data_IF_652507719674
#
_entry.id   IF_652507719674
#
_cell.length_a   1.000
_cell.length_b   1.000
_cell.length_c   1.000
_cell.angle_alpha   90.00
_cell.angle_beta   90.00
_cell.angle_gamma   90.00
#
_symmetry.space_group_name_H-M   'P 1'
#
loop_
_entity.id
_entity.type
_entity.pdbx_description
1 polymer ?
#
# COMPACT_ATOMS: atom_id res chain seq x y z
N UNK A 1 -9.39 -6.73 -34.42
CA UNK A 1 -10.62 -6.50 -33.15
C UNK A 1 -9.79 -7.46 -31.94
N UNK A 2 -10.35 -7.15 -30.52
CA UNK A 2 -9.66 -7.74 -29.70
C UNK A 2 -11.21 -8.83 -29.59
N UNK A 3 -10.79 -10.20 -28.80
CA UNK A 3 -11.60 -10.73 -28.59
C UNK A 3 -12.03 -10.74 -27.04
N UNK A 4 -13.29 -10.64 -26.87
CA UNK A 4 -13.88 -10.49 -25.63
C UNK A 4 -14.37 -11.87 -24.89
N UNK A 5 -14.72 -11.90 -23.47
CA UNK A 5 -15.26 -12.94 -23.07
C UNK A 5 -16.51 -11.76 -21.80
N UNK A 6 -18.00 -12.98 -21.92
CA UNK A 6 -18.31 -12.63 -20.95
C UNK A 6 -18.44 -12.56 -19.62
N UNK A 7 -18.08 -12.38 -18.33
CA UNK A 7 -18.07 -12.44 -16.72
C UNK A 7 -18.77 -12.22 -16.13
N UNK A 8 -19.66 -12.78 -15.70
CA UNK A 8 -20.34 -12.30 -14.14
C UNK A 8 -19.82 -10.90 -13.06
N UNK A 9 -20.59 -10.01 -13.68
CA UNK A 9 -20.22 -9.17 -12.75
C UNK A 9 -19.35 -8.96 -11.34
N UNK A 10 -20.05 -9.77 -10.15
CA UNK A 10 -19.07 -10.13 -9.00
C UNK A 10 -18.39 -11.21 -9.31
N UNK A 11 -17.76 -12.23 -9.78
CA UNK A 11 -16.82 -12.68 -10.53
C UNK A 11 -15.56 -11.67 -10.71
N UNK A 12 -15.57 -10.97 -11.71
CA UNK A 12 -15.00 -9.50 -12.06
C UNK A 12 -14.68 -8.86 -11.00
N UNK A 13 -15.66 -8.42 -9.76
CA UNK A 13 -14.89 -7.93 -8.81
C UNK A 13 -14.31 -8.70 -8.16
N UNK A 14 -14.54 -9.67 -7.62
CA UNK A 14 -13.62 -10.45 -6.70
C UNK A 14 -12.25 -10.61 -7.29
N UNK A 15 -12.14 -11.11 -8.86
CA UNK A 15 -10.98 -10.67 -9.49
C UNK A 15 -10.11 -9.74 -9.10
N UNK A 16 -10.63 -8.78 -9.11
CA UNK A 16 -9.62 -7.22 -9.45
C UNK A 16 -9.64 -6.86 -7.82
N UNK A 17 -10.19 -7.68 -6.83
CA UNK A 17 -9.76 -7.17 -5.45
C UNK A 17 -8.90 -8.32 -4.64
N UNK A 18 -8.90 -9.51 -5.11
CA UNK A 18 -8.01 -10.68 -4.85
C UNK A 18 -6.40 -10.05 -6.03
N UNK A 19 -6.68 -9.30 -7.01
CA UNK A 19 -5.18 -9.19 -8.19
C UNK A 19 -4.57 -8.10 -7.17
N UNK A 20 -5.92 -7.06 -6.35
CA UNK A 20 -4.84 -5.69 -5.54
C UNK A 20 -4.13 -5.97 -4.64
N UNK A 21 -4.59 -7.55 -3.24
CA UNK A 21 -3.86 -7.96 -3.00
C UNK A 21 -2.50 -8.55 -2.96
N UNK A 22 -2.51 -9.40 -4.61
CA UNK A 22 -1.52 -10.16 -5.07
C UNK A 22 -0.44 -8.73 -5.11
N UNK A 23 -0.74 -7.53 -5.67
CA UNK A 23 0.01 -6.42 -5.99
C UNK A 23 0.35 -5.73 -4.50
N UNK A 24 0.00 -5.60 -3.59
CA UNK A 24 0.46 -5.06 -2.50
C UNK A 24 1.71 -5.89 -2.39
N UNK A 25 0.75 -7.21 -2.21
CA UNK A 25 2.18 -8.26 -1.26
C UNK A 25 3.49 -7.99 -2.38
N UNK A 26 3.68 -7.84 -3.53
CA UNK A 26 4.16 -7.81 -4.98
C UNK A 26 5.44 -6.66 -4.19
N UNK A 27 4.65 -5.43 -3.95
CA UNK A 27 5.37 -3.67 -4.33
C UNK A 27 5.97 -3.50 -2.35
N UNK A 28 5.16 -4.79 -1.53
CA UNK A 28 6.36 -5.30 -0.29
C UNK A 28 7.62 -5.62 -0.17
N UNK A 29 7.27 -6.44 -1.39
CA UNK A 29 8.55 -7.48 -1.49
C UNK A 29 9.58 -6.60 -2.44
N UNK A 30 9.30 -5.76 -2.93
CA UNK A 30 10.19 -4.66 -4.32
C UNK A 30 10.80 -3.62 -3.42
N UNK A 31 9.95 -3.30 -2.10
CA UNK A 31 10.41 -2.38 -1.26
C UNK A 31 11.72 -2.81 -0.46
N UNK A 32 11.42 -4.17 0.07
CA UNK A 32 12.45 -4.66 0.87
C UNK A 32 13.61 -5.02 -0.02
N UNK A 33 13.85 -4.89 -0.77
CA UNK A 33 14.78 -5.77 -2.36
C UNK A 33 15.23 -4.07 -2.08
N UNK A 34 14.77 -3.08 -1.89
CA UNK A 34 15.30 -1.27 -2.46
C UNK A 34 16.22 -1.81 -1.39
N UNK A 35 17.29 -1.34 -1.34
CA UNK A 35 18.19 -0.90 -0.35
C UNK A 35 17.98 0.36 0.52
N UNK A 36 17.56 1.44 0.03
CA UNK A 36 16.83 2.73 0.37
C UNK A 36 15.43 2.71 1.07
N UNK A 37 14.43 1.81 -0.06
CA UNK A 37 13.11 1.54 1.04
C UNK A 37 13.68 0.98 2.36
N UNK A 38 14.39 -0.39 2.38
CA UNK A 38 14.88 -0.83 4.00
C UNK A 38 15.09 -0.06 4.44
N UNK A 39 15.93 1.05 4.38
CA UNK A 39 16.43 2.06 4.90
C UNK A 39 15.28 2.98 5.60
N UNK A 40 14.45 3.35 4.74
CA UNK A 40 12.91 4.15 5.08
C UNK A 40 12.50 3.44 6.72
N UNK A 41 12.32 1.74 6.04
CA UNK A 41 11.46 1.14 7.16
C UNK A 41 12.35 0.89 8.47
N UNK A 42 13.16 0.53 8.42
CA UNK A 42 14.14 0.38 9.75
C UNK A 42 13.83 2.21 10.48
N UNK A 43 14.12 3.07 9.66
CA UNK A 43 13.85 4.09 10.87
C UNK A 43 13.09 4.50 11.04
N UNK A 44 11.34 4.02 10.25
CA UNK A 44 10.21 4.46 10.25
C UNK A 44 9.92 3.63 11.56
N UNK A 45 10.50 2.05 11.90
CA UNK A 45 10.35 1.68 13.41
C UNK A 45 11.16 1.45 14.25
N UNK A 46 12.06 2.42 13.86
CA UNK A 46 12.98 2.82 15.45
C UNK A 46 11.86 4.25 16.01
N UNK A 47 11.54 5.44 14.78
CA UNK A 47 11.03 5.98 15.15
C UNK A 47 9.41 6.13 16.40
N UNK A 48 8.73 4.66 15.61
CA UNK A 48 7.62 4.61 16.54
C UNK A 48 7.77 3.56 17.64
N UNK A 49 9.14 3.27 17.90
CA UNK A 49 9.44 2.61 19.29
C UNK A 49 9.71 3.77 20.14
N UNK A 50 10.29 5.06 19.37
CA UNK A 50 10.73 6.13 20.37
C UNK A 50 9.60 7.16 20.84
N UNK A 51 8.93 6.46 19.97
CA UNK A 51 7.03 7.17 20.25
C UNK A 51 7.57 8.97 19.64
N UNK A 52 8.56 8.82 18.33
CA UNK A 52 8.73 10.12 17.19
C UNK A 52 7.82 10.08 16.44
N UNK A 53 6.49 10.55 17.02
CA UNK A 53 5.62 10.48 15.67
C UNK A 53 4.44 10.91 16.51
N UNK A 54 3.78 11.95 15.52
CA UNK A 54 2.69 12.85 16.07
C UNK A 54 0.92 12.05 15.64
N UNK A 55 0.63 11.74 16.50
CA UNK A 55 -1.16 11.50 16.14
C UNK A 55 -2.06 12.47 15.85
N UNK A 56 -2.78 12.05 14.59
CA UNK A 56 -3.40 12.88 14.10
C UNK A 56 -4.93 12.77 13.83
N UNK A 57 -5.89 13.21 14.04
CA UNK A 57 -7.15 12.75 13.45
C UNK A 57 -7.14 12.76 11.66
N UNK A 58 -8.10 11.86 11.06
CA UNK A 58 -8.11 12.11 9.55
C UNK A 58 -8.70 13.16 9.32
N UNK A 59 -9.61 13.78 9.70
CA UNK A 59 -10.34 15.28 9.40
C UNK A 59 -8.96 16.52 9.29
N UNK A 60 -7.57 16.20 9.88
CA UNK A 60 -6.45 16.98 10.30
C UNK A 60 -5.19 16.50 9.52
N UNK A 61 -5.30 15.63 8.66
CA UNK A 61 -4.54 15.15 7.88
C UNK A 61 -3.62 16.11 6.82
N UNK A 62 -4.49 16.82 6.23
CA UNK A 62 -4.29 18.00 5.15
C UNK A 62 -3.81 18.79 5.26
N UNK A 63 -3.77 19.37 6.83
CA UNK A 63 -3.35 20.45 7.23
C UNK A 63 -1.85 20.24 7.73
N UNK A 64 -1.66 19.15 7.77
CA UNK A 64 -0.32 18.79 7.83
C UNK A 64 1.05 18.78 6.49
N UNK A 65 -0.02 18.72 5.63
CA UNK A 65 0.96 18.25 4.04
C UNK A 65 0.92 19.49 3.07
N UNK A 66 0.92 20.73 4.12
CA UNK A 66 0.76 22.17 3.83
C UNK A 66 2.03 22.51 4.49
#
# INVERSE_FOLDING_TARGET
>A
MAKTVAIPEELLRELVLELSRVEEVLATIEELLDEEGLKRIRRAVEEYRKGDYIVVESSEVKKLLE
#
